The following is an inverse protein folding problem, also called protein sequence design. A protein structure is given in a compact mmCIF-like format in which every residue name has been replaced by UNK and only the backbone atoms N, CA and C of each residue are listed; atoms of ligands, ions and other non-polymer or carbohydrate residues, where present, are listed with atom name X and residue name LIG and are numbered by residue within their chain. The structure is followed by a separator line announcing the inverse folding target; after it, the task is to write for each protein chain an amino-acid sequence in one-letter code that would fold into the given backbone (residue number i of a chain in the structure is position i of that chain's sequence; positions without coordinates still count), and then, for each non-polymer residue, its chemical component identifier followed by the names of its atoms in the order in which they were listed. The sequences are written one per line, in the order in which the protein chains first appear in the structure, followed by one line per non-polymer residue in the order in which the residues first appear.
data_IF_249206697302
#
_entry.id   IF_249206697302
#
_cell.length_a   1.000
_cell.length_b   1.000
_cell.length_c   1.000
_cell.angle_alpha   90.00
_cell.angle_beta   90.00
_cell.angle_gamma   90.00
#
_symmetry.space_group_name_H-M   'P 1'
#
loop_
_entity.id
_entity.type
_entity.pdbx_description
1 polymer ?
#
# COMPACT_ATOMS: atom_id res chain seq x y z
N UNK A 1 6.27 10.86 -20.79
CA UNK A 1 5.92 9.67 -19.73
C UNK A 1 4.80 9.12 -20.35
N UNK A 2 4.36 7.58 -20.43
CA UNK A 2 3.13 7.53 -20.43
C UNK A 2 1.86 7.76 -19.97
N UNK A 3 0.90 8.69 -21.33
CA UNK A 3 -0.10 8.80 -20.78
C UNK A 3 -2.19 7.85 -20.99
N UNK A 4 -1.71 6.95 -20.20
CA UNK A 4 -2.93 5.92 -20.68
C UNK A 4 -4.35 6.38 -20.35
N UNK A 5 -5.07 6.47 -21.68
CA UNK A 5 -6.52 6.96 -21.64
C UNK A 5 -7.60 5.67 -20.93
N UNK A 6 -8.60 5.55 -20.58
CA UNK A 6 -9.75 4.57 -20.41
C UNK A 6 -10.28 4.37 -21.51
N UNK A 7 -10.17 5.29 -22.36
CA UNK A 7 -11.16 4.23 -23.87
C UNK A 7 -10.64 3.60 -24.89
N UNK A 8 -9.58 2.60 -24.67
CA UNK A 8 -9.07 1.83 -24.60
C UNK A 8 -9.66 0.31 -23.19
N UNK A 9 -10.79 0.52 -22.45
CA UNK A 9 -11.68 -0.01 -21.95
C UNK A 9 -11.32 0.24 -20.33
N UNK A 10 -11.86 -0.30 -19.48
CA UNK A 10 -11.42 -0.07 -18.09
C UNK A 10 -11.75 -1.47 -17.31
N UNK A 11 -11.38 -2.08 -16.51
CA UNK A 11 -11.66 -3.26 -15.68
C UNK A 11 -12.53 -2.78 -14.05
N UNK A 12 -14.05 -2.79 -14.50
CA UNK A 12 -14.52 -2.32 -13.15
C UNK A 12 -14.87 -4.02 -12.51
N UNK A 13 -14.16 -3.55 -11.10
CA UNK A 13 -15.02 -4.82 -10.16
C UNK A 13 -15.28 -4.14 -8.77
N UNK A 14 -16.13 -4.93 -8.57
CA UNK A 14 -16.64 -3.99 -6.71
C UNK A 14 -15.62 -4.49 -6.41
N UNK A 15 -15.74 -2.97 -5.34
CA UNK A 15 -13.80 -2.79 -4.37
C UNK A 15 -14.46 -4.03 -3.55
N UNK A 16 -14.94 -4.47 -2.84
CA UNK A 16 -15.56 -5.62 -2.06
C UNK A 16 -14.55 -7.08 -2.51
N UNK A 17 -14.66 -7.36 -3.97
CA UNK A 17 -13.92 -8.24 -4.36
C UNK A 17 -12.25 -7.99 -4.34
N UNK A 18 -11.89 -6.40 -4.51
CA UNK A 18 -10.61 -6.10 -4.81
C UNK A 18 -10.12 -6.17 -3.62
N UNK A 19 -10.89 -5.87 -2.51
CA UNK A 19 -10.25 -6.21 -0.70
C UNK A 19 -10.45 -7.39 -0.65
N UNK A 20 -11.19 -7.98 -0.90
CA UNK A 20 -10.86 -9.88 -0.80
C UNK A 20 -9.39 -10.33 -1.52
N UNK A 21 -8.92 -9.40 -2.25
CA UNK A 21 -7.83 -10.02 -2.95
C UNK A 21 -6.95 -9.26 -1.94
N UNK A 22 -7.06 -8.40 -2.07
CA UNK A 22 -5.92 -8.18 -0.83
C UNK A 22 -5.69 -8.82 0.60
N UNK A 23 -6.43 -8.90 1.11
CA UNK A 23 -6.66 -9.34 2.55
C UNK A 23 -6.17 -10.59 2.60
N UNK A 24 -6.25 -10.89 1.53
CA UNK A 24 -6.16 -12.99 1.27
C UNK A 24 -4.76 -13.28 1.34
N UNK A 25 -4.09 -14.28 1.43
CA UNK A 25 -2.94 -14.51 0.99
C UNK A 25 -2.63 -15.37 0.06
N UNK A 26 -3.18 -15.10 -1.22
CA UNK A 26 -2.66 -15.22 -2.97
C UNK A 26 -1.18 -15.32 -2.99
N UNK A 27 -0.75 -16.18 -3.59
CA UNK A 27 0.54 -16.57 -4.09
C UNK A 27 0.74 -15.21 -5.23
N UNK A 28 1.95 -14.84 -5.66
CA UNK A 28 2.08 -13.66 -6.31
C UNK A 28 1.36 -14.25 -8.07
N UNK A 29 1.55 -15.25 -8.37
CA UNK A 29 1.23 -16.24 -9.72
C UNK A 29 -0.58 -16.06 -9.79
N UNK A 30 -0.90 -16.75 -8.43
CA UNK A 30 -2.52 -16.56 -8.02
C UNK A 30 -3.21 -15.33 -8.64
N UNK A 31 -2.34 -14.04 -7.57
CA UNK A 31 -2.72 -12.86 -8.29
C UNK A 31 -2.70 -12.49 -9.54
N UNK A 32 -1.62 -13.04 -10.25
CA UNK A 32 -1.58 -12.92 -11.67
C UNK A 32 -2.43 -13.21 -12.77
N UNK A 33 -2.60 -14.55 -12.52
CA UNK A 33 -4.29 -15.45 -13.39
C UNK A 33 -5.75 -14.29 -12.42
N UNK A 34 -5.18 -13.98 -11.40
CA UNK A 34 -6.97 -13.47 -10.76
C UNK A 34 -6.98 -11.92 -11.62
N UNK A 35 -5.91 -11.37 -12.24
CA UNK A 35 -5.47 -10.22 -12.82
C UNK A 35 -5.66 -10.13 -14.03
N UNK A 36 -5.00 -11.38 -14.87
CA UNK A 36 -5.46 -11.51 -16.21
C UNK A 36 -6.57 -12.24 -16.46
N UNK A 37 -7.59 -12.92 -15.78
CA UNK A 37 -8.82 -13.08 -15.65
C UNK A 37 -10.20 -12.14 -16.26
N UNK A 38 -9.67 -11.19 -15.06
CA UNK A 38 -10.33 -10.20 -14.78
C UNK A 38 -10.19 -9.04 -16.08
N UNK A 39 -9.00 -9.03 -16.36
CA UNK A 39 -8.81 -8.46 -17.40
C UNK A 39 -9.26 -8.46 -19.07
N UNK A 40 -9.26 -10.15 -19.34
CA UNK A 40 -10.04 -10.74 -20.49
C UNK A 40 -11.47 -10.71 -20.25
N UNK A 41 -11.71 -10.27 -18.95
CA UNK A 41 -13.33 -10.55 -18.36
C UNK A 41 -14.16 -9.47 -18.45
N UNK A 42 -13.63 -8.31 -17.65
CA UNK A 42 -14.77 -7.03 -17.14
C UNK A 42 -13.64 -5.75 -18.36
N UNK A 43 -12.36 -6.26 -18.15
CA UNK A 43 -11.56 -5.18 -19.27
C UNK A 43 -12.10 -5.46 -20.76
N UNK A 44 -13.26 -6.47 -21.32
CA UNK A 44 -13.54 -6.56 -21.96
C UNK A 44 -15.12 -6.52 -22.21
N UNK A 45 -15.69 -5.21 -22.53
CA UNK A 45 -16.99 -5.31 -22.57
C UNK A 45 -17.56 -5.53 -21.34
N UNK A 46 -17.03 -5.75 -19.92
CA UNK A 46 -18.18 -5.80 -18.94
C UNK A 46 -18.24 -7.26 -18.95
N UNK A 47 -18.12 -8.24 -19.81
CA UNK A 47 -17.94 -9.23 -19.52
C UNK A 47 -17.94 -9.61 -17.84
N UNK A 48 -18.35 -10.88 -17.58
CA UNK A 48 -18.13 -11.66 -16.23
C UNK A 48 -17.39 -12.52 -16.23
N UNK A 49 -17.07 -13.20 -17.67
CA UNK A 49 -16.79 -14.96 -17.48
C UNK A 49 -15.37 -14.29 -19.09
N UNK A 50 -14.39 -14.77 -18.70
CA UNK A 50 -13.30 -14.74 -19.95
C UNK A 50 -13.46 -15.87 -20.46
N UNK A 51 -13.31 -15.68 -21.93
CA UNK A 51 -12.84 -16.93 -23.06
C UNK A 51 -11.45 -17.38 -22.98
N UNK A 52 -10.94 -18.34 -23.09
CA UNK A 52 -9.45 -18.63 -23.20
C UNK A 52 -9.20 -20.29 -23.79
N UNK A 53 -9.34 -20.18 -24.79
CA UNK A 53 -9.29 -21.33 -25.74
C UNK A 53 -8.51 -22.09 -25.14
N UNK A 54 -7.04 -21.90 -24.98
CA UNK A 54 -5.69 -22.73 -24.10
C UNK A 54 -5.45 -22.22 -23.20
N UNK A 55 -5.09 -23.74 -22.28
CA UNK A 55 -4.45 -22.91 -21.30
C UNK A 55 -2.70 -22.03 -21.28
N UNK A 56 -2.08 -22.70 -22.56
CA UNK A 56 -1.36 -22.59 -22.19
C UNK A 56 -1.03 -20.45 -23.07
N UNK A 57 -2.31 -20.13 -22.81
CA UNK A 57 -2.56 -18.59 -22.47
C UNK A 57 -1.98 -17.91 -21.62
N UNK A 58 -2.09 -18.86 -20.11
CA UNK A 58 -1.59 -18.00 -19.34
C UNK A 58 -0.16 -18.37 -18.98
N UNK A 59 0.67 -18.14 -20.08
CA UNK A 59 2.08 -18.16 -20.20
C UNK A 59 2.36 -16.54 -20.20
N UNK A 60 0.88 -15.78 -20.62
CA UNK A 60 1.18 -14.53 -21.09
C UNK A 60 1.06 -13.58 -19.87
N UNK A 61 0.54 -14.14 -18.72
CA UNK A 61 0.82 -13.11 -17.52
C UNK A 61 2.05 -14.10 -16.69
N UNK A 62 3.31 -14.14 -17.28
CA UNK A 62 4.18 -13.98 -16.86
C UNK A 62 4.59 -15.83 -15.94
N UNK A 63 3.68 -16.82 -16.19
CA UNK A 63 3.77 -17.85 -15.46
C UNK A 63 4.53 -19.20 -16.39
N UNK A 64 5.17 -19.99 -16.07
CA UNK A 64 5.96 -21.10 -16.67
C UNK A 64 4.87 -22.20 -17.15
N UNK A 65 4.76 -23.00 -18.06
CA UNK A 65 4.11 -23.95 -18.93
C UNK A 65 3.49 -24.76 -17.73
N UNK A 66 4.55 -25.38 -16.54
CA UNK A 66 4.43 -26.29 -15.21
C UNK A 66 3.42 -25.72 -14.35
N UNK A 67 3.25 -24.58 -13.56
CA UNK A 67 2.95 -23.95 -12.88
C UNK A 67 1.36 -23.49 -13.12
N UNK A 68 1.06 -22.82 -14.06
CA UNK A 68 -0.15 -22.34 -13.95
C UNK A 68 -1.44 -23.50 -14.08
N UNK A 69 -1.03 -24.72 -14.39
CA UNK A 69 -1.77 -25.91 -14.27
C UNK A 69 -2.13 -26.08 -12.84
N UNK A 70 -1.50 -26.28 -11.70
CA UNK A 70 -1.30 -27.01 -10.87
C UNK A 70 -1.90 -25.23 -9.78
N UNK A 71 -1.88 -23.89 -10.13
CA UNK A 71 -2.32 -22.86 -10.17
C UNK A 71 -3.84 -22.86 -10.06
N UNK A 72 -4.06 -22.55 -11.15
CA UNK A 72 -5.54 -23.06 -11.55
C UNK A 72 -6.60 -23.93 -11.08
N UNK A 73 -5.62 -25.39 -10.79
CA UNK A 73 -6.54 -26.22 -10.02
C UNK A 73 -6.55 -25.49 -8.40
N UNK A 74 -5.50 -25.69 -8.03
CA UNK A 74 -5.66 -24.69 -6.50
C UNK A 74 -6.66 -23.70 -6.67
N UNK A 75 -6.37 -22.97 -7.31
CA UNK A 75 -7.94 -21.64 -7.09
C UNK A 75 -9.23 -22.48 -7.40
N UNK A 76 -9.09 -23.27 -8.06
CA UNK A 76 -10.07 -23.82 -8.33
C UNK A 76 -10.81 -25.05 -7.22
N UNK A 77 -9.60 -25.41 -6.36
CA UNK A 77 -9.89 -26.21 -4.94
C UNK A 77 -10.20 -25.17 -3.94
N UNK A 78 -9.64 -23.79 -3.89
CA UNK A 78 -10.00 -23.18 -2.87
C UNK A 78 -11.46 -22.44 -3.17
N UNK A 79 -12.16 -22.69 -4.23
CA UNK A 79 -13.55 -21.54 -4.66
C UNK A 79 -13.06 -20.19 -5.11
N UNK A 80 -12.20 -20.38 -5.88
CA UNK A 80 -12.09 -18.64 -6.34
C UNK A 80 -12.34 -18.52 -7.57
N UNK A 81 -11.74 -19.91 -7.93
CA UNK A 81 -12.05 -19.91 -9.81
C UNK A 81 -13.15 -20.71 -9.99
N UNK A 82 -14.14 -20.30 -10.89
CA UNK A 82 -15.07 -21.38 -11.68
C UNK A 82 -14.53 -21.58 -13.35
N UNK A 83 -14.27 -22.61 -13.60
CA UNK A 83 -13.54 -22.94 -15.10
C UNK A 83 -14.97 -23.58 -15.40
N UNK A 84 -15.27 -23.78 -16.43
CA UNK A 84 -15.99 -24.26 -17.79
C UNK A 84 -15.57 -25.20 -18.56
N UNK A 85 -15.06 -26.08 -18.77
CA UNK A 85 -14.37 -26.78 -19.86
C UNK A 85 -14.81 -27.04 -21.18
N UNK A 86 -16.16 -27.28 -21.22
CA UNK A 86 -17.04 -27.25 -22.55
C UNK A 86 -16.72 -25.76 -23.10
N UNK A 87 -17.01 -25.10 -22.59
CA UNK A 87 -17.19 -23.64 -23.18
C UNK A 87 -15.66 -22.88 -23.10
N UNK A 88 -14.69 -23.39 -22.09
CA UNK A 88 -13.48 -22.53 -22.35
C UNK A 88 -13.52 -21.62 -21.54
N UNK A 89 -14.36 -21.05 -20.56
CA UNK A 89 -14.48 -19.80 -19.73
C UNK A 89 -13.94 -19.87 -18.30
N UNK A 90 -13.57 -18.92 -18.18
CA UNK A 90 -12.99 -18.93 -16.78
C UNK A 90 -13.56 -17.55 -15.65
N UNK A 91 -14.29 -17.74 -14.73
CA UNK A 91 -14.88 -16.74 -13.87
C UNK A 91 -14.14 -16.80 -12.61
N UNK A 92 -14.21 -15.71 -11.77
CA UNK A 92 -13.70 -15.83 -10.50
C UNK A 92 -15.14 -15.50 -9.51
N UNK A 93 -15.55 -16.63 -8.89
CA UNK A 93 -16.36 -16.96 -7.88
C UNK A 93 -16.46 -15.27 -7.28
N UNK A 94 -17.57 -14.45 -7.38
CA UNK A 94 -18.35 -13.27 -6.80
C UNK A 94 -18.76 -13.67 -5.46
N UNK A 95 -18.97 -15.08 -4.93
CA UNK A 95 -19.05 -15.00 -3.35
C UNK A 95 -17.97 -15.59 -2.73
N UNK A 96 -17.24 -14.36 -2.18
CA UNK A 96 -15.96 -14.57 -1.44
C UNK A 96 -16.04 -15.34 -0.12
N UNK A 97 -17.26 -15.31 0.16
CA UNK A 97 -17.17 -15.92 1.40
C UNK A 97 -17.25 -17.71 1.60
N UNK A 98 -17.33 -17.96 0.16
CA UNK A 98 -17.09 -19.47 -0.19
C UNK A 98 -15.10 -19.96 -0.51
N UNK A 99 -14.56 -18.48 -0.62
CA UNK A 99 -12.95 -18.69 -0.82
C UNK A 99 -12.48 -19.21 0.33
N UNK A 100 -11.72 -20.11 0.36
CA UNK A 100 -10.87 -20.91 1.24
C UNK A 100 -9.36 -20.83 1.55
N UNK A 101 -9.14 -19.59 0.92
CA UNK A 101 -8.11 -18.77 1.13
C UNK A 101 -7.97 -17.90 2.10
N UNK A 102 -6.88 -17.83 3.08
CA UNK A 102 -6.46 -17.47 4.47
C UNK A 102 -6.21 -16.25 4.34
N UNK A 103 -6.60 -15.34 5.34
CA UNK A 103 -6.16 -14.31 5.39
C UNK A 103 -4.60 -14.05 5.27
N UNK A 104 -4.34 -13.12 4.78
CA UNK A 104 -2.76 -12.50 4.92
C UNK A 104 -2.61 -12.01 6.44
N UNK A 105 -1.22 -12.42 7.17
CA UNK A 105 -1.07 -11.94 8.33
C UNK A 105 -0.92 -10.55 9.03
N UNK A 106 -0.95 -9.87 7.90
CA UNK A 106 -0.33 -8.08 8.15
C UNK A 106 -2.02 -7.88 7.86
N UNK A 107 -2.98 -8.44 7.38
CA UNK A 107 -4.80 -7.61 7.56
C UNK A 107 -5.19 -7.08 8.82
N UNK A 108 -5.82 -5.55 8.68
CA UNK A 108 -5.91 -4.87 9.86
C UNK A 108 -7.47 -4.14 9.32
N UNK A 109 -8.40 -4.98 9.79
CA UNK A 109 -10.10 -4.11 9.21
C UNK A 109 -10.03 -2.70 9.17
N UNK A 110 -9.60 -1.93 10.33
CA UNK A 110 -10.18 -0.97 11.47
C UNK A 110 -8.85 0.04 10.81
N UNK A 111 -7.83 -0.42 10.53
CA UNK A 111 -6.72 0.69 9.95
C UNK A 111 -6.86 0.68 8.39
N UNK A 112 -7.03 -0.28 7.72
CA UNK A 112 -7.49 -0.18 5.95
C UNK A 112 -8.80 0.65 6.30
N UNK A 113 -10.02 0.40 7.10
CA UNK A 113 -11.35 1.12 6.85
C UNK A 113 -10.48 2.90 7.12
N UNK A 114 -10.12 3.03 8.08
CA UNK A 114 -9.10 4.02 8.39
C UNK A 114 -8.88 5.50 7.18
N UNK A 115 -7.79 4.47 6.77
CA UNK A 115 -6.97 4.69 5.53
C UNK A 115 -8.05 4.68 4.53
N UNK A 116 -8.85 4.19 4.18
CA UNK A 116 -9.85 4.40 3.03
C UNK A 116 -10.79 5.83 3.33
N UNK A 117 -11.26 6.01 4.47
CA UNK A 117 -12.16 7.30 4.98
C UNK A 117 -10.81 8.50 4.80
N UNK A 118 -9.60 8.18 4.87
CA UNK A 118 -8.49 9.57 4.78
C UNK A 118 -8.57 9.85 3.10
N UNK A 119 -8.37 8.49 2.30
CA UNK A 119 -8.22 8.54 0.82
C UNK A 119 -9.84 9.17 0.12
N UNK A 120 -10.74 9.05 1.02
CA UNK A 120 -11.95 9.71 -0.04
C UNK A 120 -12.47 11.22 0.64
N UNK A 121 -11.89 11.21 1.88
CA UNK A 121 -11.67 13.08 2.60
C UNK A 121 -10.56 13.45 1.77
N UNK A 122 -9.43 13.36 1.36
CA UNK A 122 -8.42 14.20 0.45
C UNK A 122 -9.10 14.05 -0.76
N UNK A 123 -9.67 12.94 -1.19
CA UNK A 123 -10.52 13.10 -2.64
C UNK A 123 -11.50 14.19 -2.86
N UNK A 124 -12.36 14.32 -1.96
CA UNK A 124 -13.21 15.04 -1.55
C UNK A 124 -12.79 16.53 -1.85
N UNK A 125 -11.68 16.59 -0.97
CA UNK A 125 -11.00 18.18 -0.99
C UNK A 125 -9.93 18.67 -2.19
N UNK A 126 -9.91 17.53 -2.47
CA UNK A 126 -9.06 18.27 -4.44
C UNK A 126 -10.24 18.24 -5.12
N UNK A 127 -11.15 18.10 -5.27
CA UNK A 127 -12.35 17.69 -6.11
C UNK A 127 -13.27 19.71 -5.31
N UNK A 128 -13.34 19.72 -4.24
CA UNK A 128 -13.81 21.02 -4.04
C UNK A 128 -12.78 22.08 -4.13
N UNK A 129 -11.73 22.18 -4.50
CA UNK A 129 -10.16 23.09 -4.77
C UNK A 129 -10.42 23.26 -6.29
N UNK A 130 -10.51 22.36 -7.34
CA UNK A 130 -10.68 21.87 -8.23
C UNK A 130 -11.89 23.14 -9.09
N UNK A 131 -13.29 22.90 -8.13
CA UNK A 131 -14.33 23.46 -8.34
C UNK A 131 -14.06 25.00 -8.49
N UNK A 132 -13.39 25.39 -6.58
CA UNK A 132 -13.39 26.59 -6.69
C UNK A 132 -12.25 27.34 -7.67
N UNK A 133 -11.35 26.19 -8.26
CA UNK A 133 -10.28 27.05 -9.40
C UNK A 133 -11.53 27.23 -10.38
N UNK A 134 -12.23 25.97 -11.01
CA UNK A 134 -12.99 26.06 -12.56
C UNK A 134 -13.62 27.81 -11.73
N UNK A 135 -14.39 27.22 -11.09
CA UNK A 135 -15.44 28.99 -10.63
C UNK A 135 -14.54 30.15 -10.70
N UNK A 136 -14.09 30.54 -10.05
CA UNK A 136 -12.66 31.61 -10.06
C UNK A 136 -12.38 32.03 -11.66
N UNK A 137 -11.89 30.86 -12.58
CA UNK A 137 -11.63 30.98 -13.84
C UNK A 137 -12.37 31.46 -14.73
N UNK A 138 -13.88 31.25 -14.34
CA UNK A 138 -14.79 31.48 -15.14
C UNK A 138 -15.74 32.48 -14.71
N UNK A 139 -15.38 33.12 -13.54
CA UNK A 139 -15.25 34.49 -13.06
C UNK A 139 -14.92 35.69 -13.54
N UNK A 140 -13.17 35.68 -14.28
CA UNK A 140 -12.00 36.13 -14.42
C UNK A 140 -12.75 36.64 -15.89
N UNK A 141 -12.92 35.13 -16.76
CA UNK A 141 -13.55 35.41 -17.89
C UNK A 141 -15.03 35.82 -17.50
N UNK A 142 -15.60 36.19 -16.97
CA UNK A 142 -16.68 37.12 -17.28
C UNK A 142 -16.52 38.83 -16.81
N UNK A 143 -15.42 38.86 -16.21
CA UNK A 143 -14.63 40.46 -15.94
C UNK A 143 -14.36 40.54 -16.87
N UNK A 144 -13.53 39.97 -17.78
CA UNK A 144 -13.03 40.16 -18.89
C UNK A 144 -14.03 40.53 -20.20
N UNK A 145 -15.00 39.98 -20.19
CA UNK A 145 -16.20 40.09 -21.09
C UNK A 145 -16.82 41.86 -20.49
N UNK A 146 -17.61 41.64 -19.43
CA UNK A 146 -17.71 43.25 -19.46
C UNK A 146 -17.04 44.55 -19.05
N UNK A 147 -15.71 44.15 -18.74
CA UNK A 147 -14.97 44.95 -18.97
C UNK A 147 -14.45 45.92 -20.48
N UNK A 148 -14.61 44.68 -21.62
CA UNK A 148 -14.71 45.42 -22.75
C UNK A 148 -15.59 46.15 -23.60
N UNK A 149 -17.44 45.81 -22.94
CA UNK A 149 -18.59 46.56 -23.37
C UNK A 149 -18.30 47.53 -22.57
N UNK A 150 -17.89 47.93 -21.62
CA UNK A 150 -18.07 49.26 -20.76
C UNK A 150 -16.75 50.56 -21.43
N UNK A 151 -15.43 49.57 -21.82
CA UNK A 151 -14.72 50.38 -23.18
C UNK A 151 -15.30 50.85 -24.15
N UNK A 152 -16.03 49.95 -25.13
CA UNK A 152 -16.69 50.42 -26.07
C UNK A 152 -17.68 51.11 -25.87
N UNK A 153 -18.67 51.43 -24.78
CA UNK A 153 -19.69 52.09 -24.53
C UNK A 153 -19.26 53.86 -24.21
N UNK A 154 -17.86 53.50 -23.25
CA UNK A 154 -17.32 55.02 -23.18
C UNK A 154 -16.16 55.60 -24.27
N UNK A 155 -15.65 54.86 -25.36
CA UNK A 155 -15.62 55.61 -26.50
C UNK A 155 -16.75 55.91 -27.89
N UNK A 156 -17.58 55.16 -27.41
CA UNK A 156 -18.66 55.82 -28.51
C UNK A 156 -19.27 57.03 -28.06
N UNK A 157 -19.10 57.57 -26.60
CA UNK A 157 -19.61 58.66 -26.64
C UNK A 157 -18.96 60.23 -27.03
N UNK A 158 -17.63 59.67 -27.57
CA UNK A 158 -16.36 61.22 -27.56
C UNK A 158 -16.49 60.49 -29.35
N UNK A 159 -17.30 59.88 -29.84
CA UNK A 159 -17.03 59.73 -31.14
C UNK A 159 -18.08 59.98 -32.03
N UNK A 160 -19.04 60.84 -30.94
CA UNK A 160 -20.51 61.76 -31.66
C UNK A 160 -20.94 62.63 -32.17
N UNK A 161 -19.46 63.14 -32.09
CA UNK A 161 -19.13 65.03 -32.78
C UNK A 161 -18.05 64.61 -34.11
N UNK A 162 -18.37 63.98 -34.61
CA UNK A 162 -17.91 64.72 -36.80
C UNK A 162 -18.44 63.48 -37.14
N UNK A 163 -19.03 63.93 -38.44
CA UNK A 163 -19.40 63.39 -39.88
C UNK A 163 -19.81 62.23 -40.62
N UNK A 164 -21.28 63.43 -40.12
CA UNK A 164 -22.06 62.78 -41.46
C UNK A 164 -21.01 63.19 -42.38
N UNK A 165 -20.86 62.12 -43.92
CA UNK A 165 -21.43 62.10 -45.46
C UNK A 165 -20.24 61.11 -45.59
N UNK A 166 -21.54 60.15 -46.15
CA UNK A 166 -20.84 59.37 -47.41
C UNK A 166 -20.10 58.49 -47.77
N UNK A 167 -20.23 57.32 -48.14
CA UNK A 167 -21.07 57.04 -49.43
C UNK A 167 -20.60 55.29 -49.91
N UNK A 168 -21.65 54.54 -50.10
CA UNK A 168 -21.47 53.28 -51.18
C UNK A 168 -20.52 52.50 -51.09
N UNK A 169 -21.05 50.98 -51.42
CA UNK A 169 -20.39 50.16 -52.44
C UNK A 169 -19.56 49.15 -51.76
N UNK A 170 -20.02 47.76 -51.80
CA UNK A 170 -19.75 46.56 -52.84
C UNK A 170 -18.86 45.90 -52.14
N UNK A 171 -19.54 44.84 -52.38
CA UNK A 171 -19.79 43.23 -52.02
C UNK A 171 -18.68 42.16 -52.95
N UNK A 172 -17.92 41.30 -52.03
CA UNK A 172 -17.23 39.79 -52.72
C UNK A 172 -16.37 39.41 -51.98
N UNK A 173 -16.25 37.97 -51.59
CA UNK A 173 -16.20 36.69 -52.19
C UNK A 173 -14.77 35.81 -52.35
N UNK A 174 -14.77 35.54 -51.67
CA UNK A 174 -14.00 34.04 -51.96
C UNK A 174 -12.64 33.65 -52.47
N UNK A 175 -11.36 32.67 -51.85
CA UNK A 175 -10.98 31.60 -51.96
C UNK A 175 -9.52 31.49 -51.49
N UNK A 176 -9.11 30.07 -50.62
CA UNK A 176 -7.86 29.30 -50.56
C UNK A 176 -6.71 29.58 -51.38
N UNK A 177 -5.64 29.21 -50.84
CA UNK A 177 -4.84 28.03 -51.30
C UNK A 177 -3.38 28.70 -50.38
N UNK A 178 -2.60 27.01 -50.13
CA UNK A 178 -1.38 27.04 -49.60
C UNK A 178 -0.56 26.86 -50.93
N UNK A 179 0.90 26.07 -51.04
CA UNK A 179 1.73 25.48 -50.03
C UNK A 179 3.41 25.89 -49.24
N UNK A 180 4.35 25.53 -48.87
CA UNK A 180 5.66 25.16 -48.88
C UNK A 180 6.48 25.30 -47.56
N UNK A 181 6.38 23.75 -47.46
CA UNK A 181 8.34 23.09 -46.83
C UNK A 181 9.53 23.87 -47.35
N UNK A 182 10.41 24.23 -46.51
CA UNK A 182 11.34 22.95 -45.91
C UNK A 182 12.84 23.45 -44.75
N UNK A 183 12.72 22.26 -44.00
CA UNK A 183 13.96 21.98 -43.68
C UNK A 183 14.64 21.27 -42.24
N UNK A 184 15.00 20.72 -41.74
CA UNK A 184 16.32 19.67 -41.51
C UNK A 184 17.69 20.67 -40.96
N UNK A 185 18.43 20.11 -39.82
CA UNK A 185 18.58 18.88 -39.90
C UNK A 185 19.98 19.01 -38.59
N UNK A 186 20.26 17.86 -38.14
CA UNK A 186 21.67 17.69 -37.24
C UNK A 186 21.46 17.87 -36.25
N UNK A 187 22.31 17.03 -35.00
CA UNK A 187 22.78 17.05 -33.85
C UNK A 187 24.33 16.91 -33.62
N UNK A 188 24.45 17.01 -31.99
CA UNK A 188 25.72 16.45 -31.44
C UNK A 188 25.40 15.99 -30.05
N UNK A 189 26.54 15.14 -29.80
CA UNK A 189 26.79 15.07 -27.91
C UNK A 189 28.09 14.79 -27.75
N UNK A 190 28.81 14.80 -26.84
CA UNK A 190 28.75 15.00 -25.39
C UNK A 190 29.86 15.58 -24.65
N UNK A 191 30.58 15.83 -23.90
CA UNK A 191 31.21 14.05 -22.85
C UNK A 191 30.86 14.52 -21.51
N UNK A 192 31.02 12.92 -20.74
CA UNK A 192 31.94 12.22 -20.37
C UNK A 192 33.01 12.63 -18.47
N UNK A 193 32.68 11.60 -17.93
CA UNK A 193 33.04 11.50 -16.47
C UNK A 193 34.13 12.15 -15.38
N UNK A 194 33.94 12.03 -14.67
CA UNK A 194 35.09 12.01 -13.31
C UNK A 194 34.94 10.75 -12.37
N UNK A 195 35.65 10.37 -11.45
CA UNK A 195 35.55 9.17 -11.19
C UNK A 195 36.17 9.23 -9.21
N UNK A 196 36.05 8.59 -8.35
CA UNK A 196 36.67 7.82 -7.14
C UNK A 196 36.36 8.45 -5.94
N UNK A 197 35.94 6.77 -5.43
CA UNK A 197 36.79 6.47 -3.99
C UNK A 197 37.01 6.82 -3.00
N UNK A 198 36.42 6.16 -1.46
CA UNK A 198 37.40 5.95 -0.68
C UNK A 198 37.16 5.78 0.92
N UNK A 199 36.67 3.86 1.15
CA UNK A 199 37.08 3.63 2.57
C UNK A 199 36.18 3.89 3.90
N UNK A 200 35.56 2.38 4.41
CA UNK A 200 35.75 1.20 5.06
C UNK A 200 36.35 1.71 6.56
N UNK A 201 35.87 0.70 7.25
CA UNK A 201 36.69 0.73 8.79
C UNK A 201 35.99 0.92 10.28
N UNK A 202 36.02 0.07 10.91
CA UNK A 202 35.62 -0.60 11.96
C UNK A 202 35.81 -0.59 13.11
N UNK A 203 35.40 -1.81 13.69
CA UNK A 203 35.90 -1.61 15.54
C UNK A 203 35.04 -1.00 16.46
N UNK A 204 34.26 -2.14 17.43
CA UNK A 204 34.50 -2.40 18.74
C UNK A 204 34.30 -1.75 19.80
N UNK A 205 32.87 -2.18 21.10
CA UNK A 205 32.93 -2.33 21.66
C UNK A 205 34.10 -1.41 23.15
N UNK A 206 32.92 -1.05 24.05
CA UNK A 206 33.35 -1.01 25.36
C UNK A 206 32.09 -0.97 26.29
N UNK A 207 31.87 -1.98 27.34
CA UNK A 207 31.08 -1.63 28.13
C UNK A 207 31.36 -0.87 29.44
N UNK A 208 30.07 -0.29 30.05
CA UNK A 208 29.98 0.42 31.05
C UNK A 208 29.06 0.57 31.89
N UNK A 209 29.28 -0.35 32.89
CA UNK A 209 27.67 -0.34 33.78
C UNK A 209 27.39 0.98 34.67
N UNK A 210 26.37 0.51 35.49
CA UNK A 210 25.61 1.73 36.82
C UNK A 210 25.62 3.06 36.13
N UNK A 211 23.79 2.91 36.88
CA UNK A 211 23.42 3.83 37.85
C UNK A 211 22.07 3.37 38.26
N UNK A 212 21.34 3.19 39.89
CA UNK A 212 20.73 3.21 40.15
C UNK A 212 20.01 4.94 40.79
N UNK A 213 18.69 5.15 40.44
CA UNK A 213 18.29 6.07 41.48
C UNK A 213 17.12 6.94 40.93
N UNK A 214 16.03 7.15 41.51
CA UNK A 214 14.57 7.51 41.58
C UNK A 214 13.58 7.54 41.03
N UNK A 215 12.60 6.46 41.15
CA UNK A 215 11.24 7.31 40.84
C UNK A 215 10.95 8.69 40.88
N UNK A 216 10.05 9.10 40.06
CA UNK A 216 8.30 8.71 39.79
C UNK A 216 8.31 8.86 38.71
N UNK A 217 6.64 8.23 38.91
CA UNK A 217 6.03 8.22 37.44
C UNK A 217 6.00 6.88 36.50
N UNK A 218 4.91 5.60 36.76
CA UNK A 218 5.22 4.35 35.90
C UNK A 218 4.38 4.78 34.77
N UNK A 219 4.68 5.14 33.76
CA UNK A 219 4.46 4.91 32.33
C UNK A 219 4.66 3.31 32.35
N UNK A 220 4.27 2.55 31.98
CA UNK A 220 4.20 1.32 31.45
C UNK A 220 4.92 0.91 30.01
N UNK A 221 6.84 1.63 30.54
CA UNK A 221 7.46 0.91 29.97
C UNK A 221 7.81 -0.48 30.09
N UNK A 222 7.82 -1.56 29.31
CA UNK A 222 7.82 -3.07 29.28
C UNK A 222 9.46 -3.07 29.61
N UNK A 223 10.35 -3.64 30.38
CA UNK A 223 11.18 -3.65 31.20
C UNK A 223 11.54 -4.98 30.38
N UNK A 224 12.51 -4.37 29.48
CA UNK A 224 13.40 -5.66 29.23
C UNK A 224 14.91 -5.86 29.49
N UNK A 225 15.28 -5.36 30.62
CA UNK A 225 16.33 -5.72 31.08
C UNK A 225 17.13 -6.85 31.67
N UNK A 226 18.25 -7.16 31.30
CA UNK A 226 19.39 -8.69 31.54
C UNK A 226 18.17 -9.00 33.22
N UNK A 227 18.58 -8.48 33.88
CA UNK A 227 18.01 -8.87 35.40
C UNK A 227 16.70 -9.43 35.28
N UNK A 228 15.40 -8.31 34.66
CA UNK A 228 14.68 -9.11 34.69
C UNK A 228 14.28 -10.17 33.45
N UNK A 229 15.48 -10.58 32.62
CA UNK A 229 15.28 -11.87 32.20
C UNK A 229 15.63 -12.95 32.56
N UNK A 230 16.48 -12.57 33.52
CA UNK A 230 17.59 -13.54 34.41
C UNK A 230 16.43 -13.99 35.35
N UNK A 231 15.76 -13.42 36.44
CA UNK A 231 15.16 -13.51 37.36
C UNK A 231 13.60 -14.42 36.67
N UNK A 232 13.22 -14.08 35.81
CA UNK A 232 12.24 -14.77 35.08
C UNK A 232 12.81 -16.27 34.56
N UNK A 233 14.30 -16.37 34.16
CA UNK A 233 14.38 -17.70 33.50
C UNK A 233 14.55 -18.56 34.84
N UNK A 234 15.46 -18.02 35.97
CA UNK A 234 15.70 -18.67 37.22
C UNK A 234 14.18 -19.50 37.87
N UNK A 235 13.11 -18.10 37.95
CA UNK A 235 11.61 -18.59 38.45
C UNK A 235 11.38 -19.54 37.91
N UNK A 236 11.49 -19.85 36.33
CA UNK A 236 10.73 -20.72 35.27
C UNK A 236 11.24 -21.13 34.72
N UNK A 237 12.59 -22.00 34.95
CA UNK A 237 13.25 -22.60 33.85
C UNK A 237 14.22 -23.42 35.16
N UNK A 238 14.24 -23.56 35.85
CA UNK A 238 14.69 -24.38 37.00
C UNK A 238 13.86 -25.05 38.64
N UNK A 239 14.68 -25.61 38.49
CA UNK A 239 13.53 -26.50 39.62
C UNK A 239 13.42 -26.09 41.11
N UNK A 240 14.88 -25.57 41.18
CA UNK A 240 15.15 -25.16 42.93
C UNK A 240 15.49 -23.57 42.41
N UNK A 241 15.66 -22.53 41.45
CA UNK A 241 16.19 -21.41 41.75
C UNK A 241 17.55 -21.29 41.50
N UNK A 242 17.76 -22.78 41.45
CA UNK A 242 19.40 -22.61 40.88
C UNK A 242 20.10 -22.93 39.59
N UNK A 243 20.66 -21.03 39.07
CA UNK A 243 21.38 -21.48 37.56
C UNK A 243 22.79 -22.04 37.81
N UNK A 244 22.69 -22.86 37.05
CA UNK A 244 24.88 -22.99 36.49
C UNK A 244 25.49 -22.35 35.75
N UNK A 245 26.34 -21.89 36.32
CA UNK A 245 27.54 -20.79 35.39
C UNK A 245 27.59 -20.72 34.12
N UNK A 246 27.19 -21.81 33.33
CA UNK A 246 27.08 -21.97 32.21
C UNK A 246 25.67 -21.49 31.72
N UNK A 247 24.87 -21.98 32.40
CA UNK A 247 23.47 -21.47 32.14
C UNK A 247 23.14 -19.61 31.80
N UNK A 248 23.89 -19.49 32.90
CA UNK A 248 24.11 -17.94 33.15
C UNK A 248 24.90 -17.15 31.39
N UNK A 249 26.06 -18.29 31.67
CA UNK A 249 27.02 -17.68 29.99
C UNK A 249 26.23 -17.79 28.89
N UNK A 250 25.35 -18.50 28.69
CA UNK A 250 24.42 -19.00 27.72
C UNK A 250 23.33 -17.96 27.82
N UNK A 251 22.88 -17.82 28.15
CA UNK A 251 21.89 -16.47 28.79
C UNK A 251 22.27 -15.21 28.63
N UNK A 252 23.51 -15.19 28.46
CA UNK A 252 23.83 -13.72 28.67
C UNK A 252 24.51 -13.91 27.12
N UNK A 253 24.81 -14.52 26.70
CA UNK A 253 25.16 -14.22 25.04
C UNK A 253 24.28 -14.64 24.25
N UNK A 254 22.97 -15.04 24.43
CA UNK A 254 21.65 -14.78 23.48
C UNK A 254 21.11 -13.35 24.20
N UNK A 255 21.24 -12.69 24.76
CA UNK A 255 20.95 -11.83 25.45
C UNK A 255 21.43 -10.82 24.20
N UNK A 256 23.02 -10.61 24.76
CA UNK A 256 23.85 -9.62 23.78
C UNK A 256 23.41 -9.73 22.36
N UNK A 257 23.49 -10.73 21.73
CA UNK A 257 23.34 -11.32 20.49
C UNK A 257 21.71 -10.93 20.34
N UNK A 258 20.42 -10.97 20.53
CA UNK A 258 18.93 -10.93 19.75
C UNK A 258 18.37 -9.83 21.09
N UNK A 259 18.84 -9.65 22.22
CA UNK A 259 18.70 -8.49 22.73
C UNK A 259 16.88 -8.94 23.84
N UNK A 260 17.01 -8.03 24.85
CA UNK A 260 16.04 -8.86 26.13
C UNK A 260 14.14 -9.20 25.82
N UNK A 261 14.11 -8.33 24.62
CA UNK A 261 12.46 -8.63 24.26
C UNK A 261 12.36 -9.75 23.36
N UNK A 262 13.14 -10.17 22.15
CA UNK A 262 13.45 -11.33 21.67
C UNK A 262 13.56 -12.42 22.35
N UNK A 263 14.40 -12.48 23.74
CA UNK A 263 14.50 -13.38 24.72
C UNK A 263 13.85 -13.80 25.61
N UNK A 264 12.74 -12.68 25.68
CA UNK A 264 11.66 -13.13 26.88
C UNK A 264 10.09 -13.27 25.75
N UNK A 265 10.23 -13.19 25.02
CA UNK A 265 9.33 -13.44 24.13
C UNK A 265 9.76 -15.00 23.53
N UNK A 266 10.85 -16.09 23.29
CA UNK A 266 11.34 -17.01 23.27
C UNK A 266 10.98 -17.68 24.52
N UNK A 267 11.19 -17.37 26.01
CA UNK A 267 10.79 -17.82 27.18
C UNK A 267 9.52 -17.57 27.17
N UNK A 268 8.75 -17.03 26.67
CA UNK A 268 7.34 -17.40 26.60
C UNK A 268 6.34 -18.47 25.81
N UNK A 269 7.50 -18.56 24.93
CA UNK A 269 6.67 -19.76 23.64
C UNK A 269 7.51 -21.06 24.28
N UNK A 270 8.42 -20.95 25.15
CA UNK A 270 9.10 -22.73 25.97
C UNK A 270 8.19 -22.70 26.73
N UNK A 271 7.60 -21.92 27.81
CA UNK A 271 6.69 -22.07 28.67
C UNK A 271 5.23 -22.28 27.59
N UNK A 272 5.10 -21.89 27.21
CA UNK A 272 3.82 -22.60 26.14
C UNK A 272 3.77 -23.69 25.29
N UNK A 273 5.03 -24.16 25.48
CA UNK A 273 4.99 -25.41 24.75
C UNK A 273 5.71 -26.32 25.82
N UNK A 274 5.62 -26.03 27.44
CA UNK A 274 6.40 -26.75 28.24
C UNK A 274 7.08 -27.63 27.82
N UNK A 275 8.41 -26.64 27.27
CA UNK A 275 9.50 -27.38 26.81
C UNK A 275 10.41 -26.08 27.62
N UNK A 276 11.20 -26.56 28.36
CA UNK A 276 12.11 -25.59 29.07
C UNK A 276 13.17 -25.88 29.59
N UNK A 277 13.85 -25.43 28.59
CA UNK A 277 15.16 -25.48 28.01
C UNK A 277 16.14 -24.62 27.34
N UNK A 278 17.07 -24.25 27.59
CA UNK A 278 18.19 -23.20 27.19
C UNK A 278 17.96 -23.72 25.57
N UNK A 279 18.29 -24.91 25.02
CA UNK A 279 19.02 -25.42 23.78
C UNK A 279 17.10 -24.93 22.91
N UNK A 280 16.05 -25.18 23.44
CA UNK A 280 14.58 -24.96 22.70
C UNK A 280 15.00 -23.11 22.79
N UNK A 281 14.66 -22.30 23.44
CA UNK A 281 15.18 -20.91 23.88
C UNK A 281 15.69 -20.59 22.38
N UNK A 282 16.82 -21.16 22.48
CA UNK A 282 17.84 -21.13 21.41
C UNK A 282 17.51 -21.21 19.88
N UNK A 283 16.94 -22.25 19.38
CA UNK A 283 16.23 -22.96 18.69
C UNK A 283 14.87 -22.01 18.13
N UNK A 284 14.03 -21.37 18.82
CA UNK A 284 13.49 -20.14 18.34
C UNK A 284 13.78 -19.19 18.45
N UNK A 285 14.76 -18.37 19.07
CA UNK A 285 15.74 -17.73 18.44
C UNK A 285 16.45 -17.17 17.43
N UNK A 286 16.77 -18.19 16.72
CA UNK A 286 17.57 -18.86 15.49
C UNK A 286 16.09 -18.42 14.40
N UNK A 287 14.90 -19.46 14.80
CA UNK A 287 13.50 -18.92 13.94
C UNK A 287 13.31 -17.74 13.89
N UNK A 288 13.26 -16.84 15.10
CA UNK A 288 12.93 -15.32 14.97
C UNK A 288 14.16 -15.20 14.26
N UNK A 289 15.70 -15.14 14.14
CA UNK A 289 16.22 -14.36 13.45
C UNK A 289 16.30 -14.75 11.67
N UNK A 290 15.68 -15.96 11.18
CA UNK A 290 15.44 -16.39 9.94
C UNK A 290 14.14 -15.49 9.69
N UNK A 291 13.49 -15.46 10.45
CA UNK A 291 12.11 -14.67 9.88
C UNK A 291 11.42 -13.21 10.43
N UNK A 292 13.10 -12.40 11.01
CA UNK A 292 13.06 -11.03 10.81
C UNK A 292 12.30 -10.26 12.55
N UNK A 293 11.72 -11.73 12.84
CA UNK A 293 11.20 -11.24 14.45
C UNK A 293 10.49 -12.50 15.38
N UNK A 294 10.30 -11.59 16.80
CA UNK A 294 9.68 -12.88 17.36
C UNK A 294 8.28 -12.98 17.23
N UNK A 295 7.42 -12.01 16.46
CA UNK A 295 5.95 -12.27 16.56
C UNK A 295 5.86 -13.87 15.13
N UNK A 296 5.26 -14.56 15.34
CA UNK A 296 5.07 -15.74 14.77
C UNK A 296 3.50 -15.11 14.16
N UNK A 297 3.57 -14.19 12.59
CA UNK A 297 2.11 -14.45 12.26
C UNK A 297 1.13 -15.23 12.89
N UNK A 298 0.12 -15.58 13.69
CA UNK A 298 -0.48 -16.25 14.15
C UNK A 298 -1.83 -15.97 13.93
N UNK A 299 -2.41 -17.09 12.95
CA UNK A 299 -3.76 -17.01 12.23
C UNK A 299 -4.65 -17.04 13.85
N UNK A 300 -5.49 -15.81 13.77
CA UNK A 300 -6.28 -15.85 15.00
C UNK A 300 -8.06 -16.36 14.71
N UNK A 301 -8.03 -18.23 15.34
CA UNK A 301 -9.01 -18.21 14.76
C UNK A 301 -10.38 -17.85 15.67
N UNK A 302 -10.38 -16.98 15.71
CA UNK A 302 -12.34 -16.19 16.77
C UNK A 302 -13.38 -16.92 16.25
N UNK A 303 -13.74 -17.96 16.93
CA UNK A 303 -15.35 -18.28 17.05
C UNK A 303 -15.93 -16.86 18.05
N UNK A 304 -16.95 -16.22 17.64
CA UNK A 304 -17.49 -15.12 17.33
C UNK A 304 -17.11 -14.03 19.07
N UNK A 305 -16.87 -13.12 19.42
CA UNK A 305 -17.54 -12.50 20.20
C UNK A 305 -16.62 -11.19 20.08
N UNK A 306 -17.21 -9.70 21.02
CA UNK A 306 -16.81 -8.44 20.20
C UNK A 306 -15.68 -8.57 20.94
N UNK A 307 -14.28 -7.75 20.80
CA UNK A 307 -12.97 -7.36 21.61
C UNK A 307 -13.34 -6.14 22.20
N UNK A 308 -13.60 -5.85 23.20
CA UNK A 308 -13.33 -3.98 23.39
C UNK A 308 -11.75 -4.31 23.33
N UNK A 309 -11.27 -3.24 22.49
CA UNK A 309 -10.01 -2.89 22.22
C UNK A 309 -10.02 -1.54 22.55
N UNK A 310 -9.01 -1.35 23.38
CA UNK A 310 -8.24 -0.23 24.06
C UNK A 310 -7.34 0.52 23.37
N UNK A 311 -7.54 1.16 22.42
CA UNK A 311 -6.45 2.77 21.51
C UNK A 311 -5.99 3.40 22.22
N UNK A 312 -4.23 3.18 22.06
CA UNK A 312 -3.54 3.91 22.73
C UNK A 312 -3.75 5.15 22.56
N UNK A 313 -3.90 6.18 23.61
CA UNK A 313 -4.01 7.68 23.39
C UNK A 313 -2.90 8.59 22.57
N UNK A 314 -1.79 8.47 21.86
CA UNK A 314 -1.04 8.74 21.89
C UNK A 314 -0.81 8.63 20.07
N UNK A 315 -1.73 7.95 19.72
CA UNK A 315 -1.86 7.84 18.06
C UNK A 315 -2.15 9.38 17.71
N UNK A 316 -1.08 10.11 16.82
CA UNK A 316 -1.48 10.77 15.48
C UNK A 316 -2.47 11.06 15.29
N UNK A 317 -3.27 9.80 14.64
CA UNK A 317 -4.55 9.48 13.91
C UNK A 317 -5.40 9.38 14.80
N UNK A 318 -5.74 9.00 16.06
CA UNK A 318 -6.40 9.08 17.17
C UNK A 318 -6.89 10.15 17.56
N UNK A 319 -5.82 11.09 17.66
CA UNK A 319 -5.96 12.77 18.18
C UNK A 319 -7.02 13.35 16.83
N UNK A 320 -6.59 12.92 15.80
CA UNK A 320 -7.43 13.92 14.36
C UNK A 320 -8.93 13.49 14.53
N UNK A 321 -8.92 12.48 14.90
CA UNK A 321 -10.41 12.07 14.95
C UNK A 321 -11.52 12.15 16.33
N UNK A 322 -10.93 12.52 16.91
CA UNK A 322 -11.49 12.73 18.39
C UNK A 322 -11.74 14.55 17.90
N UNK A 323 -11.07 15.28 17.78
CA UNK A 323 -10.86 16.86 16.56
C UNK A 323 -12.36 16.91 15.85
N UNK A 324 -12.37 15.83 14.68
CA UNK A 324 -13.47 16.08 14.10
C UNK A 324 -14.66 15.54 14.48
N UNK A 325 -14.69 14.33 15.68
CA UNK A 325 -16.09 14.32 16.19
C UNK A 325 -16.48 14.98 17.63
N UNK A 326 -16.01 16.04 18.06
CA UNK A 326 -16.30 16.67 19.49
C UNK A 326 -16.54 15.26 20.72
N UNK A 327 -15.84 14.56 20.67
CA UNK A 327 -16.45 13.73 22.28
C UNK A 327 -15.35 14.07 23.54
#
# INVERSE_FOLDING_TARGET
MANPQPENGTVRIANELWDEVIRRDFSKRQKDIIFFIWRLSYGCKGQKTAYIPKLVYFELCGIPTGNFHRELDRLEALGVLIRDREKKTFEINKNYDEWKVPLGGGWNEFKFDELLALNLDESRQINAKNRVKTTRKNALKQRDFEGSENEIALKQRDASRQNNANLEGNRVKITHSTPDEPNQDAGSQPPIDIIKDINTDSSSTKILMLNQGTAPAASRSKDFSFSKIYTIYEKHFTENGNVSEFEVQDLTDQFETYGGEWLLEAMREAVRHKIRTLAYINGVLNGYKARGGPHKDKNLQIVGGPADYQLADDDPIAQKLREVYQL
#
